data_IF_714072872041
#
_entry.id   IF_714072872041
#
_cell.length_a   1.000
_cell.length_b   1.000
_cell.length_c   1.000
_cell.angle_alpha   90.00
_cell.angle_beta   90.00
_cell.angle_gamma   90.00
#
_symmetry.space_group_name_H-M   'P 1'
#
loop_
_entity.id
_entity.type
_entity.pdbx_description
1 polymer ?
#
# COMPACT_ATOMS: atom_id res chain seq x y z
N UNK A 1 -7.50 16.07 -7.92
CA UNK A 1 -6.32 15.26 -6.82
C UNK A 1 -6.42 14.56 -6.25
N UNK A 2 -5.75 13.87 -5.63
CA UNK A 2 -5.57 12.67 -4.48
C UNK A 2 -6.45 13.39 -3.85
N UNK A 3 -7.29 12.47 -2.94
CA UNK A 3 -8.04 12.96 -1.13
C UNK A 3 -7.14 12.17 -0.50
N UNK A 4 -6.04 12.85 0.23
CA UNK A 4 -5.18 12.24 1.08
C UNK A 4 -5.74 12.60 2.22
N UNK A 5 -5.72 11.82 3.46
CA UNK A 5 -5.90 12.47 4.85
C UNK A 5 -5.10 11.72 6.14
N UNK A 6 -5.11 12.35 7.08
CA UNK A 6 -4.22 11.80 8.24
C UNK A 6 -4.76 12.16 9.54
N UNK A 7 -4.36 11.19 10.45
CA UNK A 7 -4.52 11.55 11.75
C UNK A 7 -3.00 11.33 11.97
N UNK A 8 -2.65 12.42 13.53
CA UNK A 8 -1.43 12.34 13.70
C UNK A 8 -1.30 12.56 14.77
N UNK A 9 -0.86 11.88 16.01
CA UNK A 9 -1.04 11.78 17.32
C UNK A 9 0.15 11.51 18.03
N UNK A 10 0.65 12.38 18.77
CA UNK A 10 1.76 12.70 19.66
C UNK A 10 1.53 13.03 21.63
N UNK A 11 2.02 12.07 22.52
CA UNK A 11 1.37 11.96 23.57
C UNK A 11 2.44 12.38 24.39
N UNK A 12 3.42 13.24 25.34
CA UNK A 12 4.25 13.60 25.93
C UNK A 12 3.50 13.06 27.25
N UNK A 13 2.49 13.43 28.16
CA UNK A 13 1.87 13.56 28.99
C UNK A 13 0.68 12.59 29.07
N UNK A 14 0.66 11.99 30.39
CA UNK A 14 -0.71 10.79 30.58
C UNK A 14 -1.17 11.49 31.92
N UNK A 15 -2.14 11.69 31.99
CA UNK A 15 -2.87 12.73 33.25
C UNK A 15 -2.69 11.88 34.03
N UNK A 16 -3.30 10.29 33.88
CA UNK A 16 -3.12 9.58 35.37
C UNK A 16 -1.78 8.87 35.66
N UNK A 17 -0.59 8.80 34.74
CA UNK A 17 0.89 8.11 34.90
C UNK A 17 1.81 9.18 34.97
N UNK A 18 1.70 10.48 35.11
CA UNK A 18 2.85 11.59 35.09
C UNK A 18 4.44 10.26 35.30
N UNK A 19 4.48 9.66 35.62
CA UNK A 19 5.70 8.96 35.53
C UNK A 19 6.22 8.21 34.60
N UNK A 20 5.12 8.25 33.58
CA UNK A 20 5.34 7.56 32.19
C UNK A 20 5.70 8.67 31.18
N UNK A 21 5.93 10.12 31.48
CA UNK A 21 5.76 10.83 31.06
C UNK A 21 7.42 10.64 29.76
N UNK A 22 6.52 11.09 28.32
CA UNK A 22 7.59 10.91 27.36
C UNK A 22 8.46 12.71 26.62
N UNK A 23 8.87 12.76 26.56
CA UNK A 23 10.11 13.90 25.95
C UNK A 23 9.47 14.44 24.51
N UNK A 24 9.65 13.90 23.24
CA UNK A 24 9.84 14.03 22.46
C UNK A 24 8.49 13.58 21.38
N UNK A 25 7.54 12.76 22.22
CA UNK A 25 6.05 12.10 20.78
C UNK A 25 5.55 13.52 20.48
N UNK A 26 5.26 15.09 21.45
CA UNK A 26 5.03 16.05 20.66
C UNK A 26 5.50 16.15 19.30
N UNK A 27 6.93 16.55 19.54
CA UNK A 27 7.50 17.10 18.61
C UNK A 27 7.54 16.08 17.29
N UNK A 28 7.71 14.49 17.64
CA UNK A 28 7.66 13.91 16.50
C UNK A 28 6.10 13.48 15.91
N UNK A 29 4.81 14.25 15.95
CA UNK A 29 3.69 14.42 15.86
C UNK A 29 4.06 15.49 14.91
N UNK A 30 4.23 17.23 15.79
CA UNK A 30 4.65 18.05 14.86
C UNK A 30 5.77 17.55 13.09
N UNK A 31 6.37 16.92 13.58
CA UNK A 31 7.46 16.75 12.52
C UNK A 31 6.79 16.03 11.72
N UNK A 32 6.38 14.99 11.62
CA UNK A 32 5.25 13.98 10.70
C UNK A 32 3.65 15.11 9.75
N UNK A 33 3.59 16.36 10.56
CA UNK A 33 2.15 16.63 10.57
C UNK A 33 2.78 18.03 9.07
N UNK A 34 3.77 18.68 9.53
CA UNK A 34 4.91 19.74 8.68
C UNK A 34 5.64 18.97 7.21
N UNK A 35 5.86 17.57 7.63
CA UNK A 35 6.20 16.86 6.53
C UNK A 35 5.21 16.15 5.20
N UNK A 36 4.29 15.39 6.26
CA UNK A 36 3.15 15.23 5.33
C UNK A 36 2.04 16.50 4.80
N UNK A 37 2.14 17.91 5.49
CA UNK A 37 1.26 18.89 4.89
C UNK A 37 2.42 19.64 3.74
N UNK A 38 3.78 20.28 4.10
CA UNK A 38 4.73 21.06 3.26
C UNK A 38 5.09 20.22 2.15
N UNK A 39 5.67 18.62 2.52
CA UNK A 39 6.67 17.74 1.16
C UNK A 39 5.77 17.22 0.44
N UNK A 40 4.72 16.33 1.39
CA UNK A 40 4.01 15.71 0.81
C UNK A 40 2.14 16.31 0.23
N UNK A 41 1.97 17.37 0.45
CA UNK A 41 0.87 18.28 0.18
C UNK A 41 -0.46 17.81 0.58
N UNK A 42 -0.06 16.86 1.80
CA UNK A 42 -1.63 17.10 2.38
C UNK A 42 -2.48 17.86 2.71
N UNK A 43 -3.60 18.08 2.07
CA UNK A 43 -4.45 19.68 3.12
C UNK A 43 -4.49 19.42 4.00
N UNK A 44 -3.79 21.06 4.99
CA UNK A 44 -3.35 20.87 6.41
C UNK A 44 -5.23 20.55 6.81
N UNK A 45 -6.12 20.84 6.25
CA UNK A 45 -7.69 20.50 6.96
C UNK A 45 -7.91 19.33 6.82
N UNK A 46 -7.59 18.39 6.70
CA UNK A 46 -7.42 16.97 6.03
C UNK A 46 -6.60 16.14 7.02
N UNK A 47 -5.53 17.23 7.53
CA UNK A 47 -4.70 16.40 8.64
C UNK A 47 -5.12 16.83 9.93
N UNK A 48 -5.56 16.24 10.80
CA UNK A 48 -5.63 16.04 12.46
C UNK A 48 -4.80 15.40 13.21
N UNK A 49 -4.10 16.93 13.92
CA UNK A 49 -2.94 16.96 14.82
C UNK A 49 -3.37 17.11 16.21
N UNK A 50 -3.26 15.65 16.46
CA UNK A 50 -3.65 16.11 17.79
C UNK A 50 -2.45 15.42 18.99
N UNK A 51 -1.88 16.69 20.11
CA UNK A 51 -0.86 16.56 20.96
C UNK A 51 -1.62 16.80 22.31
N UNK A 52 -0.84 15.37 22.97
CA UNK A 52 -0.94 15.59 24.51
C UNK A 52 -0.14 15.70 25.62
N UNK A 53 0.74 17.15 25.65
CA UNK A 53 1.39 17.89 26.60
C UNK A 53 0.76 18.21 28.08
N UNK A 54 1.91 18.98 28.72
CA UNK A 54 0.81 19.46 29.80
C UNK A 54 -0.24 20.65 28.82
N UNK A 55 0.01 21.10 28.41
CA UNK A 55 -1.22 22.04 28.09
C UNK A 55 -2.32 21.59 27.39
N UNK A 56 -3.21 21.47 27.91
CA UNK A 56 -4.49 21.04 26.95
C UNK A 56 -5.25 21.98 25.91
N UNK A 57 -4.71 20.99 24.37
CA UNK A 57 -4.76 21.97 23.54
C UNK A 57 -6.44 21.53 23.09
N UNK A 58 -7.21 22.25 21.87
CA UNK A 58 -8.61 21.88 21.60
C UNK A 58 -8.36 20.32 21.56
N UNK A 59 -7.26 20.35 20.59
CA UNK A 59 -7.43 18.77 20.29
C UNK A 59 -6.52 17.61 20.98
N UNK A 60 -6.84 17.69 22.08
CA UNK A 60 -6.17 17.00 23.18
C UNK A 60 -6.68 15.54 23.18
N UNK A 61 -5.72 14.46 22.85
CA UNK A 61 -5.96 13.37 22.56
C UNK A 61 -6.27 12.61 23.74
N UNK A 62 -7.72 12.90 24.13
CA UNK A 62 -8.04 11.81 24.82
C UNK A 62 -9.61 10.48 24.02
N UNK A 63 -9.27 9.50 24.76
CA UNK A 63 -10.39 8.29 24.61
C UNK A 63 -11.12 9.16 23.71
N UNK A 64 -12.26 9.86 24.12
CA UNK A 64 -13.44 10.48 23.67
C UNK A 64 -13.02 11.11 22.49
N UNK A 65 -12.30 12.01 22.70
CA UNK A 65 -11.87 12.90 21.43
C UNK A 65 -11.63 12.27 20.09
N UNK A 66 -10.64 11.06 20.33
CA UNK A 66 -10.10 10.31 19.00
C UNK A 66 -11.24 9.71 18.51
N UNK A 67 -12.07 8.70 19.72
CA UNK A 67 -13.27 7.90 19.12
C UNK A 67 -14.42 8.83 18.25
N UNK A 68 -14.90 10.17 18.60
CA UNK A 68 -15.53 10.96 18.45
C UNK A 68 -15.20 11.44 16.55
N UNK A 69 -13.41 11.54 17.04
CA UNK A 69 -12.71 11.74 15.34
C UNK A 69 -12.58 10.64 14.20
N UNK A 70 -12.73 9.68 14.98
CA UNK A 70 -12.49 8.52 14.15
C UNK A 70 -14.24 7.70 13.60
N UNK A 71 -14.86 7.83 14.67
CA UNK A 71 -16.44 7.32 14.27
C UNK A 71 -17.24 8.64 13.76
N UNK A 72 -17.18 9.80 13.64
CA UNK A 72 -18.00 10.71 14.04
C UNK A 72 -17.60 12.08 12.85
N UNK A 73 -16.22 12.44 12.73
CA UNK A 73 -15.80 13.48 12.32
C UNK A 73 -15.28 12.71 10.54
N UNK A 74 -14.09 12.05 10.84
CA UNK A 74 -13.92 10.46 9.79
C UNK A 74 -15.04 10.30 8.77
N UNK A 75 -16.56 10.60 9.27
CA UNK A 75 -17.16 9.25 8.34
C UNK A 75 -17.12 9.65 6.59
N UNK A 76 -17.38 8.32 6.09
CA UNK A 76 -17.24 8.22 4.65
C UNK A 76 -18.78 9.25 4.47
N UNK A 77 -20.02 9.15 5.09
CA UNK A 77 -20.94 9.93 4.49
C UNK A 77 -20.42 11.29 4.69
N UNK A 78 -19.54 11.98 5.42
CA UNK A 78 -19.63 13.42 5.81
C UNK A 78 -18.15 13.71 4.94
N UNK A 79 -17.42 13.09 4.88
CA UNK A 79 -15.85 13.55 4.18
C UNK A 79 -16.03 13.23 2.50
N UNK A 80 -16.74 12.17 2.33
CA UNK A 80 -16.86 11.08 1.21
C UNK A 80 -15.64 10.43 0.51
N UNK A 81 -14.94 10.42 -0.68
CA UNK A 81 -14.16 9.48 -1.03
C UNK A 81 -12.60 9.48 -0.85
N UNK A 82 -12.18 8.62 0.02
CA UNK A 82 -10.44 9.09 0.62
C UNK A 82 -9.71 8.14 -0.29
N UNK A 83 -9.06 8.61 -1.22
CA UNK A 83 -7.48 7.94 -1.61
C UNK A 83 -6.56 7.28 -0.58
N UNK A 84 -5.80 7.73 0.15
CA UNK A 84 -5.35 7.98 1.43
C UNK A 84 -5.16 7.96 2.83
N UNK A 85 -4.96 6.88 3.67
CA UNK A 85 -5.29 7.56 5.26
C UNK A 85 -3.98 7.44 5.70
N UNK A 86 -3.53 8.28 6.12
CA UNK A 86 -2.15 8.32 7.19
C UNK A 86 -2.87 8.22 8.71
N UNK A 87 -2.23 7.01 9.66
CA UNK A 87 -2.65 7.18 10.93
C UNK A 87 -1.40 7.06 11.66
N UNK A 88 -0.67 8.41 12.42
CA UNK A 88 0.77 8.35 12.86
C UNK A 88 0.17 8.41 14.36
N UNK A 89 0.75 7.27 15.44
CA UNK A 89 0.50 7.84 16.45
C UNK A 89 2.23 7.34 17.37
N UNK A 90 2.73 8.69 17.89
CA UNK A 90 3.93 8.79 18.90
C UNK A 90 3.45 8.38 20.59
N UNK A 91 3.43 7.54 21.24
CA UNK A 91 3.20 7.33 22.42
C UNK A 91 3.62 5.68 23.04
N UNK A 92 3.06 5.63 23.93
CA UNK A 92 2.87 4.45 24.71
C UNK A 92 1.82 3.61 24.09
N UNK A 93 1.87 1.89 23.60
CA UNK A 93 1.43 1.49 23.44
C UNK A 93 1.53 -0.23 24.76
N UNK A 94 0.19 -0.60 24.74
CA UNK A 94 0.26 -2.23 25.10
C UNK A 94 -0.73 -3.09 24.79
N UNK A 95 -0.27 -4.47 24.69
CA UNK A 95 -0.86 -5.55 24.27
C UNK A 95 -0.98 -6.10 25.93
N UNK A 96 -2.34 -6.34 25.70
CA UNK A 96 -3.13 -7.27 26.62
C UNK A 96 -4.52 -8.41 26.26
N UNK A 97 -4.30 -9.57 26.69
CA UNK A 97 -5.35 -10.79 26.04
C UNK A 97 -5.36 -10.51 24.64
N UNK A 98 -4.48 -10.48 24.06
CA UNK A 98 -4.41 -10.46 22.37
C UNK A 98 -4.28 -9.74 21.84
N UNK A 99 -4.87 -8.13 22.43
CA UNK A 99 -5.34 -7.34 21.81
C UNK A 99 -4.34 -6.06 22.40
N UNK A 100 -4.51 -5.12 21.20
CA UNK A 100 -2.94 -4.09 20.56
C UNK A 100 -3.87 -3.00 21.55
N UNK A 101 -3.43 -2.26 22.42
CA UNK A 101 -3.79 -0.50 22.53
C UNK A 101 -3.07 0.56 22.48
N UNK A 102 -3.30 1.64 22.28
CA UNK A 102 -2.45 2.55 22.05
C UNK A 102 -2.95 3.55 23.51
N UNK A 103 -2.18 3.91 23.76
CA UNK A 103 -2.44 4.93 25.69
C UNK A 103 -2.85 6.33 25.01
N UNK A 104 -3.90 6.88 25.09
CA UNK A 104 -5.19 8.11 25.34
C UNK A 104 -4.34 9.13 26.51
N UNK A 105 -4.61 10.50 26.72
CA UNK A 105 -3.92 11.07 27.72
C UNK A 105 -4.55 11.05 29.00
N UNK A 106 -5.59 10.22 28.71
CA UNK A 106 -6.76 10.18 30.18
C UNK A 106 -6.60 8.67 30.78
N UNK A 107 -6.17 7.91 29.72
CA UNK A 107 -6.17 6.34 30.17
C UNK A 107 -5.56 5.99 30.83
N UNK A 108 -6.47 4.98 31.93
CA UNK A 108 -5.74 3.61 32.98
C UNK A 108 -5.37 2.67 32.69
N UNK A 109 -4.05 2.52 33.09
CA UNK A 109 -3.33 1.60 32.75
C UNK A 109 -3.82 -0.12 33.95
N UNK A 110 -4.19 0.63 34.72
CA UNK A 110 -4.55 0.12 35.76
C UNK A 110 -6.35 -0.79 35.60
N UNK A 111 -6.98 -0.30 35.14
CA UNK A 111 -8.07 -0.47 34.84
C UNK A 111 -7.66 -2.14 33.55
N UNK A 112 -8.46 -3.03 34.46
CA UNK A 112 -7.88 -4.43 33.47
C UNK A 112 -8.32 -4.79 32.40
N UNK A 113 -9.77 -4.12 32.08
CA UNK A 113 -10.11 -4.33 30.93
C UNK A 113 -9.72 -2.65 29.67
N UNK A 114 -9.25 -2.15 29.89
CA UNK A 114 -8.35 -1.26 29.09
C UNK A 114 -9.57 0.05 28.14
N UNK A 115 -10.71 0.04 29.01
CA UNK A 115 -11.78 0.73 28.67
C UNK A 115 -11.80 2.05 28.01
N UNK A 116 -11.05 2.68 28.60
CA UNK A 116 -10.27 4.03 28.52
C UNK A 116 -8.97 4.47 27.84
N UNK A 117 -8.65 3.30 26.95
CA UNK A 117 -7.72 3.18 25.95
C UNK A 117 -7.73 2.94 24.42
N UNK A 118 -7.09 3.25 23.26
CA UNK A 118 -7.90 3.16 21.99
C UNK A 118 -7.31 2.53 21.48
N UNK A 119 -7.94 1.21 21.30
CA UNK A 119 -7.65 -0.50 20.59
C UNK A 119 -7.57 -0.18 19.01
N UNK A 120 -6.30 -0.93 18.56
CA UNK A 120 -5.89 -0.99 17.28
C UNK A 120 -7.01 -1.14 16.08
N UNK A 121 -7.69 -2.31 16.60
CA UNK A 121 -9.10 -2.92 16.05
C UNK A 121 -9.73 -1.97 15.76
N UNK A 122 -10.25 -0.81 16.88
CA UNK A 122 -11.32 -0.10 16.87
C UNK A 122 -10.52 0.91 15.84
N UNK A 123 -9.41 1.54 15.79
CA UNK A 123 -8.64 2.37 14.65
C UNK A 123 -8.58 1.77 13.26
N UNK A 124 -8.78 0.42 13.23
CA UNK A 124 -8.53 -0.23 11.96
C UNK A 124 -10.26 -0.10 11.17
N UNK A 125 -10.75 -0.99 12.09
CA UNK A 125 -11.95 -1.01 11.71
C UNK A 125 -12.91 0.80 11.21
N UNK A 126 -12.30 1.79 12.02
CA UNK A 126 -13.18 2.90 11.77
C UNK A 126 -12.52 3.30 10.38
N UNK A 127 -11.23 3.10 10.13
CA UNK A 127 -10.59 4.02 8.62
C UNK A 127 -10.82 3.01 7.71
N UNK A 128 -10.94 1.48 8.01
CA UNK A 128 -11.19 0.93 6.80
C UNK A 128 -12.57 0.48 6.53
N UNK A 129 -14.00 1.94 7.12
CA UNK A 129 -14.96 2.09 6.67
C UNK A 129 -15.12 2.85 5.30
N UNK A 130 -14.12 3.35 4.96
CA UNK A 130 -13.26 3.99 3.91
C UNK A 130 -12.53 2.96 2.59
N UNK A 131 -13.51 2.26 1.94
CA UNK A 131 -13.39 0.69 1.50
C UNK A 131 -11.73 0.79 0.22
N UNK A 132 -11.57 1.72 -0.07
CA UNK A 132 -10.79 2.00 -1.31
C UNK A 132 -9.22 2.69 -1.10
N UNK A 133 -9.98 3.06 0.54
CA UNK A 133 -8.44 3.97 0.93
C UNK A 133 -7.26 3.05 1.11
N UNK A 134 -6.37 3.68 0.86
CA UNK A 134 -4.64 3.21 0.88
C UNK A 134 -4.22 3.44 2.45
N UNK A 135 -4.34 2.70 3.70
CA UNK A 135 -4.13 2.81 4.70
C UNK A 135 -2.75 2.54 5.12
N UNK A 136 -2.24 3.34 5.87
CA UNK A 136 -0.78 3.27 6.30
C UNK A 136 -1.02 3.68 7.63
N UNK A 137 -0.61 2.76 8.91
CA UNK A 137 -0.61 3.07 9.90
C UNK A 137 1.10 3.03 10.20
N UNK A 138 1.30 4.37 11.04
CA UNK A 138 3.16 4.21 11.38
C UNK A 138 2.35 4.04 13.19
N UNK A 139 3.54 3.10 13.85
CA UNK A 139 3.34 3.28 14.93
C UNK A 139 4.57 3.37 15.73
N UNK A 140 4.72 4.70 16.57
CA UNK A 140 6.29 4.72 17.00
C UNK A 140 5.74 5.05 18.27
N UNK A 141 5.46 3.11 19.07
CA UNK A 141 5.59 2.78 20.12
C UNK A 141 6.52 2.13 20.83
N UNK A 142 6.73 1.53 21.87
CA UNK A 142 7.83 0.64 22.35
C UNK A 142 7.05 -0.63 22.07
N UNK A 143 7.76 -1.91 21.38
CA UNK A 143 7.11 -3.01 21.86
C UNK A 143 8.21 -3.90 22.81
N UNK A 144 8.43 -3.20 23.57
CA UNK A 144 8.09 -4.43 24.98
C UNK A 144 7.90 -3.89 26.37
N UNK A 145 7.67 -4.23 27.23
CA UNK A 145 6.84 -4.66 28.39
C UNK A 145 7.79 -3.86 29.36
N UNK A 146 7.38 -2.69 30.48
CA UNK A 146 7.81 -2.12 31.22
C UNK A 146 7.28 -2.63 32.21
N UNK A 147 8.41 -3.36 33.31
CA UNK A 147 8.62 -3.08 35.01
C UNK A 147 7.44 -3.65 35.59
N UNK A 148 6.54 -4.51 35.84
CA UNK A 148 5.64 -5.05 36.13
C UNK A 148 5.64 -6.75 35.55
N UNK A 149 5.58 -7.63 36.87
CA UNK A 149 5.16 -9.28 36.47
C UNK A 149 3.84 -9.47 35.88
N UNK A 150 3.07 -8.44 35.42
CA UNK A 150 1.59 -8.64 35.09
C UNK A 150 1.11 -8.19 33.99
N UNK A 151 1.79 -6.92 33.38
CA UNK A 151 1.27 -6.65 32.54
C UNK A 151 1.94 -6.09 31.34
N UNK A 152 2.74 -7.17 30.47
CA UNK A 152 3.64 -7.69 29.50
C UNK A 152 3.40 -8.41 28.39
N UNK A 153 2.45 -8.08 27.39
CA UNK A 153 2.93 -8.26 25.88
C UNK A 153 3.37 -7.39 25.65
N UNK A 154 3.92 -7.28 24.29
CA UNK A 154 4.31 -6.28 23.45
C UNK A 154 3.54 -6.16 22.13
N UNK A 155 3.03 -4.74 21.86
CA UNK A 155 2.17 -4.31 20.46
C UNK A 155 2.60 -5.15 19.68
N UNK A 156 1.39 -5.57 18.92
CA UNK A 156 1.57 -5.76 17.20
C UNK A 156 1.10 -6.80 16.70
N UNK A 157 1.39 -7.61 17.71
CA UNK A 157 1.01 -9.33 16.99
C UNK A 157 -0.51 -9.25 16.42
N UNK A 158 -1.40 -8.40 16.86
CA UNK A 158 -2.94 -8.56 16.70
C UNK A 158 -3.09 -7.59 15.68
N UNK A 159 -1.97 -6.44 15.91
CA UNK A 159 -2.15 -5.58 14.94
C UNK A 159 -1.88 -6.25 13.36
N UNK A 160 -0.60 -6.67 12.95
CA UNK A 160 0.01 -7.71 12.19
C UNK A 160 -1.18 -8.22 11.46
N UNK A 161 -2.08 -9.38 12.10
CA UNK A 161 -2.53 -9.80 11.70
C UNK A 161 -4.40 -9.09 11.29
N UNK A 162 -4.39 -8.33 11.95
CA UNK A 162 -5.75 -7.29 11.59
C UNK A 162 -5.38 -6.68 10.19
N UNK A 163 -4.02 -6.05 9.86
CA UNK A 163 -3.63 -5.24 9.11
C UNK A 163 -3.70 -6.51 8.17
N UNK A 164 -2.95 -7.34 8.06
CA UNK A 164 -3.78 -8.55 7.09
C UNK A 164 -4.21 -8.53 6.51
N UNK A 165 -5.78 -8.84 7.28
CA UNK A 165 -7.23 -9.00 7.06
C UNK A 165 -7.43 -8.07 6.13
N UNK A 166 -6.96 -7.19 6.27
CA UNK A 166 -8.18 -5.74 5.96
C UNK A 166 -6.73 -4.76 5.11
N UNK A 167 -5.94 -5.55 4.74
CA UNK A 167 -4.91 -4.82 3.32
C UNK A 167 -4.17 -3.46 3.70
N UNK A 168 -4.17 -3.44 5.09
CA UNK A 168 -3.05 -2.18 5.50
C UNK A 168 -1.73 -2.11 5.52
N UNK A 169 -1.28 -1.45 4.99
CA UNK A 169 0.58 -1.13 5.69
C UNK A 169 0.83 -0.30 6.68
N UNK A 170 1.93 -1.46 7.27
CA UNK A 170 1.79 -1.17 9.16
C UNK A 170 3.48 -0.67 9.17
N UNK A 171 3.80 0.63 9.16
CA UNK A 171 5.69 1.09 9.83
C UNK A 171 5.56 0.87 10.79
N UNK A 172 6.71 -0.26 11.90
CA UNK A 172 6.37 0.22 13.41
C UNK A 172 8.11 0.32 13.47
N UNK A 173 8.14 1.28 14.51
CA UNK A 173 8.96 1.83 15.01
C UNK A 173 10.68 0.36 15.57
N UNK A 174 10.37 -0.30 16.19
CA UNK A 174 10.98 -1.61 16.52
C UNK A 174 10.40 -2.55 16.29
N UNK A 175 11.12 -3.57 16.15
CA UNK A 175 10.87 -5.00 16.11
C UNK A 175 9.87 -5.82 17.51
N UNK A 176 9.11 -6.81 17.92
CA UNK A 176 8.75 -7.29 18.33
C UNK A 176 10.11 -7.38 19.79
N UNK A 177 9.85 -6.86 20.92
CA UNK A 177 10.68 -7.09 21.84
C UNK A 177 11.88 -6.19 22.13
N UNK A 178 11.82 -4.91 21.47
CA UNK A 178 12.82 -4.05 21.06
C UNK A 178 11.50 -2.85 21.56
N UNK A 179 13.11 -1.71 21.98
CA UNK A 179 12.65 -0.50 22.24
C UNK A 179 12.74 0.58 21.21
N UNK A 180 11.97 2.01 20.91
CA UNK A 180 12.07 2.90 20.57
C UNK A 180 13.02 3.52 21.31
N UNK A 181 13.96 4.61 21.30
CA UNK A 181 15.13 5.24 21.33
C UNK A 181 14.28 7.03 20.83
N UNK A 182 13.97 8.08 22.75
CA UNK A 182 14.13 9.55 22.53
C UNK A 182 15.40 9.94 22.09
N UNK A 183 15.49 11.01 21.26
CA UNK A 183 16.98 11.44 21.30
C UNK A 183 17.61 12.60 21.59
N UNK A 184 18.16 12.96 22.63
CA UNK A 184 18.14 14.21 23.17
C UNK A 184 18.68 15.37 22.41
N UNK A 185 19.41 14.91 21.46
CA UNK A 185 20.70 15.54 20.34
C UNK A 185 19.49 16.26 19.19
N UNK A 186 18.65 15.28 18.37
CA UNK A 186 17.75 15.66 17.70
C UNK A 186 16.11 16.20 18.42
N UNK A 187 16.05 15.80 19.34
CA UNK A 187 14.92 16.62 20.17
C UNK A 187 13.78 15.71 19.50
N UNK A 188 13.53 14.66 19.21
CA UNK A 188 12.85 13.44 18.03
C UNK A 188 13.19 12.22 19.15
N UNK A 189 12.56 11.63 18.66
CA UNK A 189 12.44 9.95 18.35
C UNK A 189 13.30 9.65 17.42
N UNK A 190 14.06 8.75 17.53
CA UNK A 190 14.90 8.19 16.47
C UNK A 190 14.23 7.71 15.47
N UNK A 191 13.31 6.79 15.53
CA UNK A 191 12.65 6.42 14.43
C UNK A 191 11.81 7.41 13.48
N UNK A 192 10.99 8.39 14.41
CA UNK A 192 10.42 9.40 13.69
C UNK A 192 11.28 10.43 12.76
N UNK A 193 11.98 10.89 13.50
CA UNK A 193 13.26 11.54 12.97
C UNK A 193 13.68 10.47 11.50
N UNK A 194 14.02 9.72 11.46
CA UNK A 194 14.90 8.57 10.77
C UNK A 194 13.47 8.64 9.22
N UNK A 195 12.49 7.96 9.90
CA UNK A 195 10.86 8.24 8.63
C UNK A 195 11.27 9.14 7.79
N UNK A 196 11.31 10.46 8.64
CA UNK A 196 10.72 11.73 8.05
C UNK A 196 11.85 11.81 6.61
N UNK A 197 12.88 11.56 7.01
CA UNK A 197 14.80 11.91 6.47
C UNK A 197 14.42 10.93 5.72
N UNK A 198 13.85 9.49 5.87
CA UNK A 198 14.32 8.35 4.68
C UNK A 198 12.90 8.65 3.61
N UNK A 199 11.65 9.19 3.98
CA UNK A 199 10.16 9.26 3.10
C UNK A 199 10.65 10.57 2.41
N UNK A 200 11.85 11.54 2.44
CA UNK A 200 12.22 11.96 1.22
C UNK A 200 12.80 11.90 0.28
N UNK A 201 13.24 10.74 0.22
CA UNK A 201 14.63 9.93 -0.32
C UNK A 201 14.07 8.20 -1.25
N UNK A 202 12.93 7.59 -0.14
CA UNK A 202 12.43 6.49 -0.69
C UNK A 202 10.94 6.29 -0.16
N UNK A 203 10.00 6.43 -1.03
CA UNK A 203 8.90 6.23 -1.25
C UNK A 203 8.32 4.54 -1.49
N UNK A 204 9.08 4.12 -2.36
CA UNK A 204 8.88 2.41 -2.12
C UNK A 204 9.41 1.72 -0.89
N UNK A 205 8.47 0.89 -0.55
CA UNK A 205 8.18 0.21 0.97
C UNK A 205 9.87 -0.19 1.30
N UNK A 206 10.26 -1.25 0.30
CA UNK A 206 11.52 -2.01 0.67
C UNK A 206 12.94 -1.28 0.64
N UNK A 207 12.81 0.01 -0.22
CA UNK A 207 14.12 0.64 0.42
C UNK A 207 13.88 1.64 1.27
N UNK A 208 12.72 2.33 1.83
CA UNK A 208 12.37 2.88 3.10
C UNK A 208 12.76 1.56 4.30
N UNK A 209 12.46 0.52 4.56
CA UNK A 209 12.89 -0.33 5.26
C UNK A 209 14.57 -0.72 5.61
N UNK A 210 14.88 -0.67 4.41
CA UNK A 210 16.45 -0.75 4.14
C UNK A 210 17.64 0.35 4.69
N UNK A 211 16.12 1.40 4.60
CA UNK A 211 17.42 3.00 4.77
C UNK A 211 16.92 2.66 6.84
N UNK A 212 15.58 2.95 7.12
CA UNK A 212 15.43 2.83 8.08
C UNK A 212 16.20 1.67 9.13
N UNK A 213 16.72 0.33 8.77
CA UNK A 213 17.28 -0.32 9.56
C UNK A 213 18.71 -0.39 9.68
N UNK A 214 18.98 0.66 8.81
CA UNK A 214 20.36 1.16 8.89
C UNK A 214 20.57 2.56 9.50
N UNK A 215 19.98 3.22 9.35
CA UNK A 215 20.11 4.44 9.63
C UNK A 215 19.84 4.70 11.54
N UNK A 216 18.60 4.08 12.10
CA UNK A 216 17.74 4.15 13.28
C UNK A 216 19.57 3.70 14.10
N UNK A 217 19.71 2.54 14.24
CA UNK A 217 20.81 1.94 15.23
C UNK A 217 21.95 2.49 14.77
N UNK A 218 22.35 3.46 14.09
CA UNK A 218 23.19 4.50 13.78
C UNK A 218 23.47 5.53 14.39
N UNK A 219 21.91 6.24 14.11
CA UNK A 219 21.42 7.36 14.73
C UNK A 219 21.44 7.43 16.54
N UNK A 220 20.98 6.04 16.75
CA UNK A 220 21.03 5.50 18.28
C UNK A 220 22.59 5.51 18.98
N UNK A 221 23.14 4.91 17.77
CA UNK A 221 24.41 4.57 18.81
C UNK A 221 25.58 6.15 18.80
N UNK A 222 24.97 6.98 17.80
CA UNK A 222 25.79 8.66 18.05
C UNK A 222 25.22 9.22 19.22
N UNK A 223 23.68 9.23 19.86
CA UNK A 223 23.42 10.11 20.98
C UNK A 223 23.23 8.61 22.03
N UNK A 224 24.69 7.71 22.05
CA UNK A 224 24.72 6.95 23.21
C UNK A 224 23.81 5.96 23.70
N UNK A 225 22.63 5.40 22.72
CA UNK A 225 21.84 4.09 22.85
C UNK A 225 22.55 3.27 22.02
N UNK A 226 22.57 2.19 22.81
CA UNK A 226 23.08 0.86 22.19
C UNK A 226 22.51 -0.25 22.20
N UNK A 227 20.77 0.12 22.35
CA UNK A 227 19.88 -1.21 22.66
C UNK A 227 19.12 -1.41 21.17
N UNK A 228 18.73 -2.76 20.83
CA UNK A 228 18.38 -3.06 19.29
C UNK A 228 17.50 -2.21 18.75
N UNK A 229 17.45 -1.56 18.01
CA UNK A 229 15.83 -1.28 17.88
C UNK A 229 15.81 -0.91 16.12
N UNK A 230 14.86 -2.41 15.70
CA UNK A 230 14.81 -2.55 14.05
C UNK A 230 13.69 -1.86 13.39
N UNK A 231 12.99 -0.85 12.94
CA UNK A 231 12.45 -0.55 12.29
C UNK A 231 11.69 -1.09 10.96
N UNK A 232 10.51 -1.67 10.88
CA UNK A 232 9.88 -2.69 10.19
C UNK A 232 8.75 -2.31 9.50
N UNK A 233 8.87 -2.55 7.82
CA UNK A 233 7.17 -2.47 7.62
C UNK A 233 6.75 -3.59 7.07
N UNK A 234 5.32 -3.55 7.31
CA UNK A 234 4.58 -4.76 6.67
C UNK A 234 3.00 -4.20 6.05
N UNK A 235 3.66 -4.80 4.50
CA UNK A 235 2.57 -4.39 3.30
C UNK A 235 1.86 -5.37 3.02
N UNK A 236 0.23 -5.26 3.14
CA UNK A 236 -0.59 -6.08 3.14
C UNK A 236 -1.67 -5.56 2.22
N UNK A 237 -2.05 -6.15 1.05
CA UNK A 237 -1.57 -7.54 0.12
C UNK A 237 -0.17 -7.31 -0.11
N UNK A 238 0.63 -8.35 -0.25
CA UNK A 238 2.06 -8.43 -0.50
C UNK A 238 1.97 -7.80 -2.42
N UNK A 239 1.15 -7.85 -2.67
CA UNK A 239 0.93 -7.54 -4.26
C UNK A 239 1.44 -5.81 -4.37
N UNK A 240 1.26 -4.81 -3.03
CA UNK A 240 1.39 -3.61 -2.83
C UNK A 240 2.76 -3.67 -2.66
N UNK A 241 4.05 -4.85 -2.46
CA UNK A 241 5.28 -4.11 -2.22
C UNK A 241 5.47 -3.09 -2.85
N UNK A 242 5.67 -2.68 -4.38
CA UNK A 242 6.17 -1.72 -5.17
C UNK A 242 5.16 -0.91 -5.67
N UNK A 243 4.53 -0.43 -4.49
CA UNK A 243 3.37 0.72 -4.22
C UNK A 243 4.09 1.79 -3.84
N UNK A 244 4.12 3.20 -4.22
CA UNK A 244 4.85 4.04 -3.44
C UNK A 244 3.49 4.93 -2.54
N UNK A 245 4.49 5.22 -1.06
CA UNK A 245 3.70 5.31 -0.06
C UNK A 245 3.44 6.44 -0.34
N UNK A 246 4.29 7.13 -0.99
CA UNK A 246 3.93 8.83 -1.30
C UNK A 246 4.27 8.82 -2.91
N UNK A 247 3.34 8.75 -3.77
CA UNK A 247 3.63 8.69 -4.79
C UNK A 247 4.13 10.17 -5.84
N UNK A 248 3.79 11.04 -5.01
CA UNK A 248 3.89 12.51 -5.13
C UNK A 248 5.40 13.03 -5.21
N UNK A 249 6.00 12.06 -3.68
CA UNK A 249 7.12 12.18 -3.63
C UNK A 249 8.36 11.17 -4.35
N UNK A 250 8.00 10.28 -5.25
CA UNK A 250 8.79 9.22 -5.68
C UNK A 250 9.50 9.84 -6.41
N UNK A 251 11.23 9.22 -5.79
CA UNK A 251 12.37 9.86 -6.06
C UNK A 251 12.90 9.57 -7.09
N UNK A 252 14.14 10.08 -7.78
CA UNK A 252 14.89 9.61 -8.92
C UNK A 252 15.10 8.02 -8.48
N UNK A 253 15.47 7.29 -7.38
CA UNK A 253 16.06 6.49 -6.85
C UNK A 253 14.93 5.37 -6.84
N UNK A 254 13.83 5.62 -6.30
CA UNK A 254 12.32 5.06 -6.24
C UNK A 254 12.43 4.61 -8.09
N UNK A 255 12.13 5.41 -8.72
CA UNK A 255 11.74 5.37 -10.31
C UNK A 255 12.73 4.14 -10.98
N UNK A 256 13.95 4.30 -10.74
CA UNK A 256 14.65 3.84 -11.45
C UNK A 256 15.20 2.18 -11.06
N UNK A 257 14.29 2.22 -9.56
CA UNK A 257 14.64 0.68 -9.27
C UNK A 257 13.38 0.10 -10.04
N UNK A 258 12.43 0.93 -9.90
CA UNK A 258 10.67 0.39 -10.47
C UNK A 258 11.12 -0.16 -11.99
N UNK A 259 12.02 0.94 -12.53
CA UNK A 259 12.32 0.58 -14.51
C UNK A 259 13.24 -0.77 -14.06
N UNK A 260 14.20 -0.98 -13.24
CA UNK A 260 14.80 -2.15 -13.38
C UNK A 260 14.53 -3.46 -12.68
N UNK A 261 13.12 -3.15 -12.05
CA UNK A 261 12.23 -4.62 -11.91
C UNK A 261 11.18 -4.86 -13.25
N UNK A 262 10.56 -3.58 -13.79
CA UNK A 262 9.94 -3.75 -14.56
C UNK A 262 10.60 -4.81 -16.21
N UNK A 263 11.76 -4.23 -16.18
CA UNK A 263 12.78 -4.99 -17.13
C UNK A 263 13.15 -6.62 -17.13
N UNK A 264 13.26 -6.69 -15.64
CA UNK A 264 13.42 -7.92 -15.22
C UNK A 264 12.11 -8.77 -15.56
N UNK A 265 10.88 -8.54 -14.73
CA UNK A 265 9.74 -9.03 -15.13
C UNK A 265 9.66 -9.44 -16.70
N UNK A 266 9.52 -8.35 -17.69
CA UNK A 266 9.60 -8.64 -18.80
C UNK A 266 10.73 -9.25 -19.69
N UNK A 267 12.04 -9.72 -18.95
CA UNK A 267 12.89 -10.17 -19.19
C UNK A 267 12.47 -12.13 -19.19
N UNK A 268 11.66 -12.10 -17.79
CA UNK A 268 11.67 -13.36 -17.30
C UNK A 268 9.46 -14.13 -17.73
N UNK A 269 9.45 -13.14 -18.89
CA UNK A 269 7.67 -13.04 -19.46
C UNK A 269 6.83 -12.99 -18.57
N UNK A 270 6.93 -12.50 -17.61
CA UNK A 270 6.32 -12.15 -16.17
C UNK A 270 5.58 -10.78 -16.66
N UNK A 271 4.83 -10.88 -18.49
CA UNK A 271 4.49 -9.71 -18.91
C UNK A 271 3.28 -8.98 -18.20
N UNK A 272 2.03 -9.72 -17.21
CA UNK A 272 1.05 -8.97 -16.12
C UNK A 272 1.72 -8.45 -15.33
N UNK A 273 3.14 -8.46 -14.59
CA UNK A 273 3.87 -7.82 -13.59
C UNK A 273 4.68 -6.65 -14.38
N UNK A 274 5.10 -6.85 -15.11
CA UNK A 274 6.43 -5.75 -16.26
C UNK A 274 4.99 -4.58 -16.81
N UNK A 275 4.11 -4.92 -17.25
CA UNK A 275 2.97 -4.07 -17.50
C UNK A 275 2.46 -3.28 -16.52
N UNK A 276 2.43 -3.73 -15.37
CA UNK A 276 1.89 -3.13 -14.02
C UNK A 276 2.77 -2.28 -13.10
N UNK A 277 4.34 -2.53 -13.73
CA UNK A 277 5.12 -2.06 -13.45
C UNK A 277 5.47 -0.36 -13.97
N UNK A 278 5.20 -0.81 -15.58
CA UNK A 278 5.53 0.22 -16.22
C UNK A 278 5.06 1.23 -16.31
N UNK A 279 3.75 0.68 -16.17
CA UNK A 279 2.14 1.84 -15.59
C UNK A 279 2.31 2.74 -14.16
N UNK A 280 3.25 2.23 -13.42
CA UNK A 280 3.84 2.65 -12.15
C UNK A 280 4.96 4.17 -12.36
N UNK A 281 5.35 3.47 -13.12
CA UNK A 281 6.75 4.93 -13.85
C UNK A 281 5.95 5.99 -14.45
N UNK A 282 5.18 5.46 -15.25
CA UNK A 282 4.28 6.83 -16.42
C UNK A 282 3.76 7.56 -15.17
N UNK A 283 3.10 6.69 -14.16
CA UNK A 283 2.44 7.73 -13.10
C UNK A 283 2.99 8.55 -11.77
N UNK A 284 4.36 8.24 -12.18
CA UNK A 284 4.92 8.73 -11.25
C UNK A 284 6.60 10.16 -11.27
N UNK A 285 7.07 9.10 -12.67
CA UNK A 285 7.93 9.82 -13.22
C UNK A 285 8.07 11.48 -13.75
N UNK A 286 8.47 12.33 -13.44
CA UNK A 286 8.33 13.83 -13.94
C UNK A 286 9.68 14.17 -15.27
N UNK A 287 10.34 12.90 -15.87
CA UNK A 287 11.36 12.63 -17.03
C UNK A 287 10.58 12.25 -17.91
N UNK A 288 10.28 13.06 -19.09
CA UNK A 288 9.75 12.97 -20.32
C UNK A 288 10.24 11.78 -20.82
N UNK A 289 11.54 11.48 -21.05
CA UNK A 289 12.05 10.25 -21.25
C UNK A 289 11.83 9.44 -20.58
N UNK A 290 11.98 8.97 -19.11
CA UNK A 290 11.46 7.66 -18.71
C UNK A 290 9.86 7.28 -18.77
N UNK A 291 9.17 8.27 -19.20
CA UNK A 291 7.64 8.26 -19.94
C UNK A 291 7.72 7.69 -20.96
N UNK A 292 8.81 7.68 -21.84
CA UNK A 292 8.61 7.69 -23.76
C UNK A 292 8.89 5.91 -23.31
N UNK A 293 10.13 5.96 -22.65
CA UNK A 293 10.74 4.41 -22.52
C UNK A 293 9.98 3.67 -21.78
N UNK A 294 8.55 3.71 -20.54
CA UNK A 294 7.80 2.98 -20.13
C UNK A 294 6.67 2.99 -21.13
N UNK A 295 6.17 3.94 -21.98
CA UNK A 295 5.02 3.95 -22.74
C UNK A 295 5.72 2.88 -24.44
N UNK A 296 6.85 2.87 -24.55
CA UNK A 296 7.41 1.73 -25.86
C UNK A 296 7.53 0.35 -24.96
N UNK A 297 7.84 0.01 -23.46
CA UNK A 297 7.89 -1.03 -23.55
C UNK A 297 6.66 -1.82 -22.93
N UNK A 298 5.44 -0.97 -22.84
CA UNK A 298 4.19 -1.36 -22.52
C UNK A 298 3.50 -2.43 -24.13
N UNK A 299 4.18 -0.93 -25.16
CA UNK A 299 3.19 -1.59 -26.28
C UNK A 299 4.56 -2.29 -26.66
N UNK A 300 5.57 -2.86 -26.58
CA UNK A 300 6.28 -4.42 -26.91
C UNK A 300 5.55 -5.34 -25.88
N UNK A 301 5.20 -4.84 -24.93
CA UNK A 301 5.18 -6.28 -23.32
C UNK A 301 3.16 -6.47 -24.47
N UNK A 302 2.68 -5.85 -25.06
CA UNK A 302 1.19 -6.06 -25.30
C UNK A 302 1.13 -6.75 -26.92
N UNK A 303 2.61 -6.62 -27.67
CA UNK A 303 2.68 -7.67 -28.92
C UNK A 303 2.67 -8.68 -28.18
N UNK A 304 3.71 -8.85 -27.54
CA UNK A 304 4.36 -10.53 -27.25
C UNK A 304 3.73 -11.10 -26.26
N UNK A 305 2.46 -10.38 -25.46
CA UNK A 305 1.25 -10.76 -25.01
C UNK A 305 0.55 -11.59 -26.48
N UNK A 306 0.26 -10.95 -27.28
CA UNK A 306 -0.77 -11.33 -28.44
C UNK A 306 0.42 -12.25 -29.09
N UNK A 307 1.33 -12.66 -29.28
CA UNK A 307 2.09 -13.52 -29.48
C UNK A 307 1.81 -14.99 -29.04
N UNK A 308 1.43 -14.89 -27.76
CA UNK A 308 1.49 -15.77 -26.60
C UNK A 308 0.17 -16.51 -26.73
N UNK A 309 -0.80 -15.72 -26.66
CA UNK A 309 -1.91 -16.09 -26.93
C UNK A 309 -2.54 -16.76 -28.49
N UNK A 310 -1.44 -16.22 -29.81
CA UNK A 310 -2.30 -16.95 -30.67
C UNK A 310 -1.40 -17.96 -30.66
N UNK A 311 -0.27 -18.42 -30.35
CA UNK A 311 0.39 -19.73 -30.59
C UNK A 311 -0.50 -20.27 -29.53
N UNK A 312 -1.04 -20.43 -28.17
CA UNK A 312 -1.49 -21.16 -27.17
C UNK A 312 -3.22 -21.83 -28.17
N UNK A 313 -3.83 -20.54 -28.76
CA UNK A 313 -4.82 -20.95 -29.68
C UNK A 313 -4.20 -21.72 -30.58
N UNK A 314 -3.27 -21.89 -31.10
CA UNK A 314 -3.22 -22.64 -32.08
C UNK A 314 -2.61 -24.47 -31.52
N UNK A 315 -1.77 -24.40 -30.72
CA UNK A 315 -1.83 -25.36 -30.03
C UNK A 315 -3.10 -26.13 -29.64
N UNK A 316 -4.01 -25.29 -29.23
CA UNK A 316 -5.33 -25.97 -28.54
C UNK A 316 -6.18 -26.43 -29.58
N UNK A 317 -5.68 -25.72 -31.36
CA UNK A 317 -6.73 -26.70 -32.18
C UNK A 317 -5.90 -27.65 -32.69
N UNK A 318 -4.66 -27.91 -32.52
CA UNK A 318 -4.15 -29.13 -33.34
C UNK A 318 -3.97 -29.93 -32.01
N UNK A 319 -4.15 -29.66 -30.73
CA UNK A 319 -4.57 -30.90 -29.82
C UNK A 319 -6.28 -31.48 -30.09
N UNK A 320 -6.94 -30.50 -30.33
CA UNK A 320 -8.62 -30.87 -30.79
C UNK A 320 -8.40 -31.87 -31.76
N UNK A 321 -7.65 -31.45 -33.11
CA UNK A 321 -7.44 -32.13 -34.04
C UNK A 321 -6.75 -33.70 -33.85
N UNK A 322 -5.98 -34.25 -33.00
CA UNK A 322 -5.73 -34.99 -33.24
C UNK A 322 -6.32 -35.97 -32.00
N UNK A 323 -7.64 -35.90 -31.24
CA UNK A 323 -8.41 -36.29 -30.74
C UNK A 323 -9.44 -37.12 -31.59
N UNK A 324 -9.19 -36.56 -32.79
CA UNK A 324 -10.71 -36.94 -34.01
C UNK A 324 -9.98 -38.32 -34.65
N UNK A 325 -11.17 -39.27 -34.56
CA UNK A 325 -10.29 -40.74 -34.87
C UNK A 325 -10.10 -40.70 -36.54
N UNK A 326 -9.21 -41.66 -36.88
CA UNK A 326 -8.80 -41.68 -37.98
C UNK A 326 -9.43 -42.14 -39.14
N UNK A 327 -10.82 -42.90 -38.97
CA UNK A 327 -12.28 -42.90 -39.54
C UNK A 327 -12.43 -41.74 -40.59
N UNK A 328 -12.16 -40.18 -39.77
CA UNK A 328 -13.41 -39.25 -40.02
C UNK A 328 -11.93 -38.16 -41.11
N UNK A 329 -10.76 -38.33 -40.74
CA UNK A 329 -10.08 -37.26 -41.07
C UNK A 329 -9.62 -37.00 -42.11
N UNK A 330 -10.72 -38.24 -43.26
CA UNK A 330 -10.37 -38.02 -44.76
C UNK A 330 -11.30 -36.84 -45.38
N UNK A 331 -12.28 -36.12 -44.51
CA UNK A 331 -13.21 -34.88 -44.80
C UNK A 331 -12.36 -33.48 -44.76
N UNK A 332 -11.52 -33.43 -43.52
CA UNK A 332 -10.25 -32.47 -43.14
C UNK A 332 -9.46 -31.90 -44.14
N UNK A 333 -8.76 -32.17 -45.38
CA UNK A 333 -7.46 -32.48 -45.80
C UNK A 333 -7.66 -31.57 -46.87
N UNK A 334 -8.81 -31.12 -47.13
CA UNK A 334 -9.37 -29.73 -48.61
C UNK A 334 -10.01 -28.15 -47.98
N UNK A 335 -10.07 -28.07 -46.58
CA UNK A 335 -9.93 -26.13 -46.22
C UNK A 335 -9.02 -25.69 -45.92
N UNK A 336 -9.00 -24.60 -46.45
CA UNK A 336 -7.73 -23.52 -46.40
C UNK A 336 -6.94 -23.79 -45.30
N UNK A 337 -5.66 -22.89 -45.40
CA UNK A 337 -4.65 -22.86 -44.19
C UNK A 337 -4.69 -21.40 -43.54
N UNK A 338 -5.04 -21.73 -42.18
CA UNK A 338 -5.61 -20.61 -41.26
C UNK A 338 -4.49 -19.86 -40.80
N UNK A 339 -3.67 -19.50 -41.57
CA UNK A 339 -2.47 -19.03 -41.11
C UNK A 339 -2.54 -17.15 -41.34
N UNK A 340 -3.78 -17.08 -42.66
CA UNK A 340 -4.19 -16.33 -43.50
C UNK A 340 -5.61 -14.92 -42.83
N UNK A 341 -5.66 -16.05 -41.83
CA UNK A 341 -6.69 -15.37 -40.83
C UNK A 341 -6.04 -15.03 -39.10
N UNK A 342 -4.87 -14.61 -38.87
CA UNK A 342 -4.38 -13.65 -37.67
C UNK A 342 -5.09 -12.34 -37.92
N UNK A 343 -5.21 -11.89 -36.64
CA UNK A 343 -6.04 -10.39 -36.48
C UNK A 343 -4.57 -9.57 -36.97
N UNK A 344 -5.14 -8.51 -37.78
CA UNK A 344 -3.87 -7.66 -38.33
C UNK A 344 -3.69 -6.67 -36.95
N UNK A 345 -2.60 -6.05 -36.66
CA UNK A 345 -2.28 -5.34 -35.66
C UNK A 345 -2.99 -4.29 -35.71
N UNK A 346 -2.96 -3.58 -34.31
CA UNK A 346 -4.09 -2.69 -33.95
C UNK A 346 -3.74 -1.45 -34.25
N UNK A 347 -4.68 -0.63 -35.23
CA UNK A 347 -3.64 0.67 -35.67
C UNK A 347 -3.48 1.91 -34.77
N UNK A 348 -2.49 2.02 -35.16
CA UNK A 348 -1.67 3.42 -34.08
C UNK A 348 -2.53 4.28 -34.38
N UNK A 349 -3.14 4.78 -32.74
CA UNK A 349 -4.02 5.99 -32.44
C UNK A 349 -3.42 6.88 -32.32
N UNK A 350 -3.14 7.81 -33.55
CA UNK A 350 -2.87 9.08 -33.00
C UNK A 350 -4.04 9.84 -32.26
N UNK A 351 -3.48 9.90 -31.21
CA UNK A 351 -4.05 11.39 -30.48
C UNK A 351 -4.77 10.88 -29.16
N UNK A 352 -4.53 11.56 -28.05
CA UNK A 352 -4.36 11.70 -26.85
C UNK A 352 -5.36 9.93 -25.92
N UNK A 353 -4.75 9.80 -25.10
CA UNK A 353 -4.90 8.58 -24.16
C UNK A 353 -5.34 9.29 -23.36
N UNK A 354 -6.65 9.28 -23.28
CA UNK A 354 -7.66 9.32 -22.30
C UNK A 354 -7.38 8.09 -20.96
N UNK A 355 -7.84 8.18 -19.56
CA UNK A 355 -7.33 7.56 -18.78
C UNK A 355 -8.42 6.14 -18.59
N UNK A 356 -7.74 5.03 -19.08
CA UNK A 356 -8.49 3.58 -19.25
C UNK A 356 -8.86 2.97 -17.77
N UNK A 357 -9.90 3.23 -16.82
CA UNK A 357 -10.02 2.27 -15.53
C UNK A 357 -9.60 1.39 -15.65
N UNK A 358 -8.73 0.41 -14.57
CA UNK A 358 -8.49 -0.65 -14.65
C UNK A 358 -9.39 -2.06 -14.02
N UNK A 359 -10.43 -1.21 -14.19
CA UNK A 359 -11.83 -2.53 -14.11
C UNK A 359 -12.38 -2.61 -15.47
N UNK A 360 -12.15 -1.59 -16.72
CA UNK A 360 -12.71 -2.15 -18.42
C UNK A 360 -12.64 -3.09 -19.15
N UNK A 361 -11.08 -3.42 -18.91
CA UNK A 361 -10.60 -4.65 -19.20
C UNK A 361 -11.55 -5.94 -18.83
N UNK A 362 -12.19 -6.00 -17.67
CA UNK A 362 -12.73 -6.86 -17.26
C UNK A 362 -14.51 -6.84 -17.51
N UNK A 363 -14.50 -6.01 -17.74
CA UNK A 363 -16.20 -5.66 -18.30
C UNK A 363 -15.90 -6.16 -20.11
N UNK A 364 -14.76 -5.83 -20.67
CA UNK A 364 -15.28 -6.44 -22.14
C UNK A 364 -15.22 -7.88 -22.26
N UNK A 365 -15.06 -9.29 -20.83
CA UNK A 365 -15.01 -10.15 -20.80
C UNK A 365 -16.24 -10.64 -20.36
N UNK A 366 -17.31 -9.80 -19.86
CA UNK A 366 -18.93 -10.39 -19.33
C UNK A 366 -19.69 -9.95 -20.10
N UNK A 367 -19.90 -9.46 -21.40
CA UNK A 367 -20.73 -8.62 -22.20
C UNK A 367 -20.58 -9.53 -23.46
N UNK A 368 -19.79 -10.22 -24.18
CA UNK A 368 -19.98 -10.63 -25.25
C UNK A 368 -19.76 -11.80 -25.29
N UNK A 369 -19.41 -12.58 -24.08
CA UNK A 369 -19.60 -14.67 -23.79
C UNK A 369 -20.55 -14.85 -24.01
N UNK A 370 -21.75 -14.61 -24.09
CA UNK A 370 -23.71 -14.69 -24.31
C UNK A 370 -24.51 -14.70 -25.70
N UNK A 371 -23.58 -14.02 -26.65
CA UNK A 371 -24.54 -13.78 -28.07
C UNK A 371 -23.83 -15.51 -28.77
N UNK A 372 -24.60 -16.20 -28.86
CA UNK A 372 -24.48 -17.14 -29.70
C UNK A 372 -24.66 -16.87 -30.77
N UNK A 373 -24.33 -15.44 -31.61
CA UNK A 373 -24.26 -14.98 -33.07
C UNK A 373 -22.84 -15.47 -33.12
N UNK A 374 -21.56 -15.31 -32.82
CA UNK A 374 -20.65 -15.56 -32.76
C UNK A 374 -20.42 -17.18 -33.22
N UNK A 375 -20.62 -17.93 -32.64
CA UNK A 375 -20.81 -19.69 -33.13
C UNK A 375 -21.19 -19.77 -34.50
N UNK A 376 -22.83 -19.10 -34.84
CA UNK A 376 -23.75 -19.34 -35.75
C UNK A 376 -23.19 -18.80 -37.11
N UNK A 377 -22.17 -17.46 -37.01
CA UNK A 377 -21.21 -16.78 -38.25
C UNK A 377 -20.46 -18.07 -38.30
N UNK A 378 -19.72 -18.85 -37.56
CA UNK A 378 -18.99 -19.57 -38.22
C UNK A 378 -19.19 -21.08 -38.39
N UNK A 379 -20.63 -21.40 -37.89
CA UNK A 379 -21.23 -22.72 -38.56
C UNK A 379 -21.71 -22.19 -40.09
N UNK A 380 -22.35 -21.42 -39.60
CA UNK A 380 -22.83 -20.94 -41.17
C UNK A 380 -22.20 -20.67 -42.57
N UNK A 381 -20.61 -20.40 -42.51
CA UNK A 381 -20.05 -20.64 -43.27
C UNK A 381 -18.94 -22.17 -43.13
N UNK A 382 -19.59 -22.88 -42.48
CA UNK A 382 -19.33 -24.29 -43.09
C UNK A 382 -19.95 -24.89 -43.55
N UNK A 383 -21.24 -24.70 -44.15
CA UNK A 383 -22.05 -25.34 -44.41
C UNK A 383 -22.73 -24.94 -45.62
N UNK A 384 -22.37 -24.04 -46.68
CA UNK A 384 -23.17 -23.62 -47.10
C UNK A 384 -22.41 -23.44 -48.76
N UNK A 385 -22.11 -24.66 -49.65
CA UNK A 385 -22.10 -24.68 -50.72
C UNK A 385 -22.94 -25.87 -52.02
N UNK A 386 -24.01 -24.44 -52.35
CA UNK A 386 -24.67 -24.74 -53.91
C UNK A 386 -25.62 -26.53 -53.80
N UNK A 387 -27.02 -25.87 -53.55
CA UNK A 387 -27.74 -26.01 -54.92
C UNK A 387 -28.75 -25.25 -54.64
#
# INVERSE_FOLDING_TARGET
>A
MVNNWAIIIGINFYQHHPERRLKFAVQDAELMYDFLCNSAKFPPEHVFLCLGDEANSQNYPTYSYILKLLERDLNPALIGQVDRFWFFFAGHGISRNGKDYLMTCDSLVEDIDLRIALSLDEVIACLRKHQNAEIVLVLDSCRQTIGSRDFANSIGEETVQLAKSRGITTIFSCNYGQFSHELDSKKHGSFTYSLVEGLKQYTLPTQLETYLQEYVPRLNAQDGKFSNQTPIIRIEPVSKVNDFLLPQLASKNDIDEIINLAKSEELNDHFDDAYNLWWKVIKVSYSEKQKVLAQEAIERINDKKSKVLAQEAIERINNEKSLIPDSDKRNFLGKENPIKNLPKPIPKSNGKFEEMNPDDWKKTKKSEVTDQSWWNKIVHYIFDEKD
#
